data_IF_255969635749
#
_entry.id   IF_255969635749
#
_cell.length_a   1.000
_cell.length_b   1.000
_cell.length_c   1.000
_cell.angle_alpha   90.00
_cell.angle_beta   90.00
_cell.angle_gamma   90.00
#
_symmetry.space_group_name_H-M   'P 1'
#
loop_
_entity.id
_entity.type
_entity.pdbx_description
1 polymer ?
#
# COMPACT_ATOMS: atom_id res chain seq x y z
N UNK A 1 36.60 7.96 -8.90
CA UNK A 1 35.75 7.34 -7.93
C UNK A 1 34.61 6.93 -8.54
N UNK A 2 34.31 5.56 -8.49
CA UNK A 2 33.15 4.51 -8.77
C UNK A 2 32.64 4.50 -7.71
N UNK A 3 31.21 5.14 -8.17
CA UNK A 3 29.83 5.53 -7.34
C UNK A 3 29.45 4.15 -7.61
N UNK A 4 29.93 3.43 -6.30
CA UNK A 4 28.91 2.19 -6.41
C UNK A 4 27.23 2.24 -5.83
N UNK A 5 26.55 1.96 -6.99
CA UNK A 5 25.38 1.79 -7.10
C UNK A 5 25.20 0.33 -6.54
N UNK A 6 24.59 1.08 -5.41
CA UNK A 6 23.53 -0.55 -4.41
C UNK A 6 22.47 -0.70 -5.12
N UNK A 7 22.51 -1.31 -5.99
CA UNK A 7 21.65 -1.64 -6.74
C UNK A 7 19.90 -2.49 -5.67
N UNK A 8 19.30 -1.65 -5.28
CA UNK A 8 17.96 -1.74 -4.11
C UNK A 8 17.39 -3.00 -5.22
N UNK A 9 17.07 -4.16 -4.19
CA UNK A 9 16.77 -5.11 -4.69
C UNK A 9 15.61 -4.98 -5.52
N UNK A 10 14.98 -5.84 -6.41
CA UNK A 10 13.53 -5.41 -7.21
C UNK A 10 12.64 -5.02 -6.66
N UNK A 11 11.97 -5.90 -5.01
CA UNK A 11 11.54 -5.47 -4.10
C UNK A 11 10.97 -3.40 -4.16
N UNK A 12 12.20 -3.28 -3.70
CA UNK A 12 12.18 -1.84 -3.32
C UNK A 12 12.03 -0.81 -4.68
N UNK A 13 12.09 -1.40 -5.49
CA UNK A 13 12.18 -0.57 -7.06
C UNK A 13 10.31 -0.53 -6.77
N UNK A 14 9.34 -1.28 -6.56
CA UNK A 14 8.06 -1.64 -6.91
C UNK A 14 7.43 -1.34 -5.52
N UNK A 15 8.13 -0.14 -4.65
CA UNK A 15 7.55 0.16 -3.36
C UNK A 15 6.95 1.58 -3.69
N UNK A 16 5.19 1.46 -3.20
CA UNK A 16 4.69 2.97 -3.48
C UNK A 16 4.82 3.29 -2.21
N UNK A 17 5.18 4.82 -1.87
CA UNK A 17 5.41 5.38 -0.74
C UNK A 17 4.51 5.71 -0.05
N UNK A 18 4.40 5.70 0.90
CA UNK A 18 3.14 6.60 2.03
C UNK A 18 2.52 7.64 1.98
N UNK A 19 3.42 8.73 1.82
CA UNK A 19 2.85 10.04 0.96
C UNK A 19 2.87 9.99 -0.54
N UNK A 20 2.19 10.92 -0.66
CA UNK A 20 1.40 11.14 -2.90
C UNK A 20 0.72 11.86 -2.64
N UNK A 21 0.34 11.89 -4.14
CA UNK A 21 -0.70 13.35 -4.72
C UNK A 21 -2.09 13.20 -3.92
N UNK A 22 -2.82 14.29 -2.84
CA UNK A 22 -3.83 13.98 -2.61
C UNK A 22 -4.86 13.75 -3.60
N UNK A 23 -5.83 12.92 -2.64
CA UNK A 23 -7.03 12.21 -3.71
C UNK A 23 -6.52 11.47 -4.79
N UNK A 24 -5.54 10.88 -4.67
CA UNK A 24 -5.23 10.05 -6.06
C UNK A 24 -5.09 8.82 -5.66
N UNK A 25 -5.23 7.78 -6.82
CA UNK A 25 -5.18 6.04 -6.44
C UNK A 25 -3.05 5.97 -7.36
N UNK A 26 -2.49 5.11 -6.69
CA UNK A 26 -1.31 5.32 -7.62
C UNK A 26 -1.03 3.63 -7.92
N UNK A 27 -0.62 2.62 -8.63
CA UNK A 27 -0.23 1.55 -9.03
C UNK A 27 1.19 1.09 -8.72
N UNK A 28 1.62 0.46 -8.73
CA UNK A 28 3.23 0.04 -8.71
C UNK A 28 2.94 -0.31 -10.19
N UNK A 29 4.35 -0.62 -11.04
CA UNK A 29 4.63 -1.01 -12.48
C UNK A 29 4.55 -2.61 -11.93
N UNK A 30 4.32 -3.32 -11.26
CA UNK A 30 3.65 -4.68 -11.50
C UNK A 30 2.15 -5.11 -11.36
N UNK A 31 1.43 -3.67 -11.30
CA UNK A 31 0.17 -4.08 -10.65
C UNK A 31 -0.39 -4.87 -9.72
N UNK A 32 0.72 -5.20 -8.72
CA UNK A 32 0.82 -6.08 -7.34
C UNK A 32 0.30 -5.10 -6.34
N UNK A 33 0.30 -4.14 -6.41
CA UNK A 33 0.05 -3.11 -4.86
C UNK A 33 -0.39 -1.80 -5.41
N UNK A 34 -1.79 -1.11 -4.76
CA UNK A 34 -2.16 0.50 -5.32
C UNK A 34 -1.96 0.86 -3.62
N UNK A 35 -2.07 2.16 -3.79
CA UNK A 35 -2.33 3.27 -2.66
C UNK A 35 -3.29 4.05 -3.16
N UNK A 36 -4.26 4.40 -2.16
CA UNK A 36 -4.95 5.51 -2.05
C UNK A 36 -4.75 6.46 -1.16
N UNK A 37 -4.48 8.17 -1.62
CA UNK A 37 -3.94 8.58 -0.76
C UNK A 37 -5.76 9.44 0.02
N UNK A 38 -5.50 9.85 0.90
CA UNK A 38 -6.41 10.88 0.98
C UNK A 38 -6.11 12.43 1.04
N UNK A 39 -6.91 13.59 1.70
CA UNK A 39 -6.86 14.64 1.37
C UNK A 39 -5.48 15.51 1.47
N UNK A 40 -4.63 14.80 2.62
CA UNK A 40 -3.64 15.32 3.21
C UNK A 40 -2.34 14.96 2.59
N UNK A 41 -2.82 13.79 1.71
CA UNK A 41 -1.47 13.21 0.70
C UNK A 41 -1.25 11.87 1.14
N UNK A 42 -1.55 11.90 2.22
CA UNK A 42 -1.07 9.94 3.47
C UNK A 42 -1.77 9.30 2.88
N UNK A 43 -1.48 7.81 2.93
CA UNK A 43 -2.42 6.73 2.23
C UNK A 43 -3.32 6.47 3.40
N UNK A 44 -4.69 6.06 2.77
CA UNK A 44 -6.03 6.13 3.67
C UNK A 44 -6.26 3.78 3.54
N UNK A 45 -5.61 4.06 2.08
CA UNK A 45 -6.05 2.69 1.69
C UNK A 45 -4.68 1.41 0.70
N UNK A 46 -4.18 0.60 1.18
CA UNK A 46 -3.27 -0.38 0.47
C UNK A 46 -4.32 -1.39 -0.30
N UNK A 47 -3.78 -1.19 -1.18
CA UNK A 47 -4.47 -2.47 -1.79
C UNK A 47 -2.92 -3.62 -2.25
N UNK A 48 -3.36 -4.76 -2.12
CA UNK A 48 -2.57 -5.91 -2.66
C UNK A 48 -2.90 -7.37 -3.15
N UNK A 49 -2.26 -7.54 -4.21
CA UNK A 49 -2.35 -9.08 -4.65
C UNK A 49 -2.35 -9.84 -4.17
N UNK A 50 -2.89 -11.01 -3.79
CA UNK A 50 -2.49 -11.88 -3.14
C UNK A 50 -1.04 -12.66 -2.57
N UNK A 51 -0.81 -12.72 -1.13
CA UNK A 51 0.54 -13.93 -1.42
C UNK A 51 0.51 -15.08 -1.45
N UNK A 52 2.06 -15.83 -1.46
CA UNK A 52 1.66 -17.12 -1.52
C UNK A 52 2.86 -17.44 -0.30
N UNK A 53 2.92 -18.81 0.03
CA UNK A 53 3.60 -19.21 1.07
C UNK A 53 2.63 -19.87 2.76
N UNK A 54 3.36 -20.70 2.97
CA UNK A 54 2.74 -21.13 4.70
C UNK A 54 2.55 -20.26 5.52
N UNK A 55 3.41 -19.62 5.50
CA UNK A 55 3.89 -18.61 6.75
C UNK A 55 2.92 -16.76 6.52
N UNK A 56 1.78 -17.21 5.45
CA UNK A 56 1.22 -15.73 5.09
C UNK A 56 -0.20 -16.22 5.63
N UNK A 57 -0.74 -15.22 6.25
CA UNK A 57 -2.29 -15.16 6.73
C UNK A 57 -3.24 -15.44 5.94
N UNK A 58 -4.33 -16.51 6.20
CA UNK A 58 -5.01 -16.97 4.97
C UNK A 58 -5.60 -15.31 4.55
N UNK A 59 -5.75 -14.72 4.98
CA UNK A 59 -6.37 -13.12 4.23
C UNK A 59 -5.56 -12.72 3.29
N UNK A 60 -4.25 -12.77 3.66
CA UNK A 60 -3.30 -12.19 3.12
C UNK A 60 -2.58 -12.86 1.67
N UNK A 61 -3.47 -14.34 1.77
CA UNK A 61 -3.14 -15.05 0.66
C UNK A 61 -3.65 -15.14 -0.54
N UNK A 62 -5.11 -14.09 -0.73
CA UNK A 62 -5.97 -13.49 -1.22
C UNK A 62 -5.85 -12.15 -1.65
N UNK A 63 -6.23 -11.56 -2.55
CA UNK A 63 -6.35 -10.33 -2.45
C UNK A 63 -7.02 -9.33 -1.52
N UNK A 64 -6.23 -8.40 -1.05
CA UNK A 64 -6.69 -7.33 0.54
C UNK A 64 -6.21 -6.17 0.20
N UNK A 65 -6.68 -5.64 1.43
CA UNK A 65 -7.05 -3.90 1.25
C UNK A 65 -6.03 -3.97 3.17
N UNK A 66 -5.02 -3.33 3.13
CA UNK A 66 -4.72 -2.69 4.57
C UNK A 66 -5.51 -1.16 4.40
N UNK A 67 -5.97 -0.87 5.40
CA UNK A 67 -6.42 0.44 5.72
C UNK A 67 -5.35 1.15 6.73
N UNK A 68 -4.99 2.27 6.34
CA UNK A 68 -3.89 2.96 7.37
C UNK A 68 -4.69 4.56 8.43
N UNK A 69 -4.45 4.08 9.55
CA UNK A 69 -5.54 4.75 10.22
C UNK A 69 -4.22 6.01 11.26
N UNK A 70 -5.02 7.30 10.78
CA UNK A 70 -3.69 8.43 11.33
C UNK A 70 -3.75 7.80 13.22
N UNK A 71 -2.42 8.17 13.30
CA UNK A 71 -2.06 8.23 14.85
C UNK A 71 -3.19 9.37 15.85
N UNK A 72 -3.79 8.54 16.84
CA UNK A 72 -4.77 9.69 17.28
C UNK A 72 -4.05 10.47 18.17
N UNK A 73 -2.66 10.45 19.00
CA UNK A 73 -2.09 11.02 19.16
C UNK A 73 -1.11 12.17 18.35
N UNK A 74 -1.15 11.94 17.16
CA UNK A 74 -0.41 12.87 16.20
C UNK A 74 -0.91 12.65 14.78
N UNK A 75 -1.94 13.14 14.65
CA UNK A 75 -3.06 12.91 13.47
C UNK A 75 -2.28 13.52 12.07
N UNK A 76 -1.24 14.25 12.34
CA UNK A 76 -0.34 14.82 11.19
C UNK A 76 0.54 13.87 10.82
N UNK A 77 0.84 13.29 11.39
CA UNK A 77 1.81 12.12 11.24
C UNK A 77 1.63 11.13 10.05
N UNK A 78 2.57 10.63 9.99
CA UNK A 78 2.07 9.14 9.31
C UNK A 78 1.24 8.34 9.97
N UNK A 79 0.10 7.42 9.23
CA UNK A 79 -0.71 6.74 9.87
C UNK A 79 0.02 5.66 10.09
N UNK A 80 -0.63 4.39 10.77
CA UNK A 80 -0.13 3.16 11.04
C UNK A 80 -0.96 2.09 10.13
N UNK A 81 -0.34 1.58 9.59
CA UNK A 81 -1.12 0.30 8.47
C UNK A 81 -1.44 -0.74 9.27
N UNK A 82 -3.04 -0.99 9.16
CA UNK A 82 -3.96 -2.34 10.05
C UNK A 82 -3.18 -3.79 9.43
N UNK A 83 -3.94 -4.77 10.30
CA UNK A 83 -4.12 -5.83 9.36
C UNK A 83 -4.70 -5.71 7.89
N UNK A 84 -4.31 -7.00 7.21
CA UNK A 84 -5.08 -6.76 6.22
C UNK A 84 -6.26 -7.48 6.31
N UNK A 85 -7.48 -7.44 5.38
CA UNK A 85 -8.83 -7.71 5.55
C UNK A 85 -9.07 -7.70 3.96
N UNK A 86 -10.59 -9.00 3.41
CA UNK A 86 -11.03 -8.79 2.91
C UNK A 86 -11.65 -7.46 1.46
N UNK A 87 -11.67 -7.42 0.61
CA UNK A 87 -11.85 -6.02 -0.39
C UNK A 87 -13.51 -5.62 -0.21
N UNK A 88 -13.84 -4.54 0.05
CA UNK A 88 -15.24 -4.59 -0.01
C UNK A 88 -15.52 -3.91 -1.48
N UNK A 89 -17.23 -4.01 -1.37
CA UNK A 89 -17.37 -2.99 -3.01
C UNK A 89 -17.46 -1.38 -3.05
N UNK A 90 -17.08 -0.84 -1.87
CA UNK A 90 -16.49 0.54 -2.12
C UNK A 90 -14.54 0.59 -2.11
N UNK A 91 -14.17 -0.39 -2.15
CA UNK A 91 -12.47 -0.48 -2.30
C UNK A 91 -12.62 -0.60 -4.00
N UNK A 92 -13.47 -1.99 -4.63
CA UNK A 92 -12.92 -2.07 -5.97
C UNK A 92 -13.22 -1.05 -6.74
N UNK A 93 -13.97 -0.06 -6.57
CA UNK A 93 -13.91 1.07 -6.82
C UNK A 93 -12.99 2.41 -6.39
N UNK A 94 -12.72 2.09 -5.39
CA UNK A 94 -11.33 3.27 -5.26
C UNK A 94 -10.45 2.63 -6.15
N UNK A 95 -10.53 1.53 -6.23
CA UNK A 95 -9.19 1.06 -7.13
C UNK A 95 -9.66 0.60 -8.56
N UNK A 96 -10.57 0.51 -9.14
CA UNK A 96 -10.61 0.98 -10.23
C UNK A 96 -10.28 -0.78 -10.88
N UNK A 97 -10.63 -1.99 -9.90
CA UNK A 97 -10.71 -3.81 -9.84
C UNK A 97 -11.61 -3.76 -11.06
#
# INVERSE_FOLDING_TARGET
MEITQTKKGKRHQNRIPDKGEPNTTKWNKPGSTAKKYGKDGWVEKEFNKGHQGDKVPDVEKNDHIHDWKPNPHHPEGRPTRQEGRIPTKPDYKDFNL
#
